data_IF_678962229546
#
_entry.id   IF_678962229546
#
_cell.length_a   1.000
_cell.length_b   1.000
_cell.length_c   1.000
_cell.angle_alpha   90.00
_cell.angle_beta   90.00
_cell.angle_gamma   90.00
#
_symmetry.space_group_name_H-M   'P 1'
#
loop_
_entity.id
_entity.type
_entity.pdbx_description
1 polymer ?
#
# COMPACT_ATOMS: atom_id res chain seq x y z
N UNK A 1 -7.19 0.39 13.08
CA UNK A 1 -8.30 0.22 12.86
C UNK A 1 -8.83 0.97 13.18
N UNK A 2 -9.34 1.69 14.33
CA UNK A 2 -10.53 2.83 14.84
C UNK A 2 -10.05 3.92 14.24
N UNK A 3 -9.11 4.40 13.89
CA UNK A 3 -8.57 5.79 13.29
C UNK A 3 -9.36 5.42 11.50
N UNK A 4 -8.65 4.29 11.09
CA UNK A 4 -8.70 4.25 9.75
C UNK A 4 -10.70 4.16 9.46
N UNK A 5 -11.53 3.16 10.15
CA UNK A 5 -12.72 3.37 10.40
C UNK A 5 -13.34 4.80 10.65
N UNK A 6 -13.01 5.40 11.78
CA UNK A 6 -13.47 7.07 11.94
C UNK A 6 -13.33 7.66 10.53
N UNK A 7 -12.34 7.26 9.66
CA UNK A 7 -11.78 8.34 8.36
C UNK A 7 -12.94 7.47 7.17
N UNK A 8 -13.79 6.66 7.45
CA UNK A 8 -14.96 5.93 6.40
C UNK A 8 -14.41 5.28 5.62
N UNK A 9 -13.14 4.51 5.92
CA UNK A 9 -12.59 3.37 5.24
C UNK A 9 -13.06 1.95 6.02
N UNK A 10 -13.37 1.22 4.80
CA UNK A 10 -13.62 -0.37 5.16
C UNK A 10 -12.45 -1.69 5.11
N UNK A 11 -12.23 -2.09 5.97
CA UNK A 11 -11.33 -3.50 6.20
C UNK A 11 -11.77 -4.05 5.07
N UNK A 12 -10.84 -4.93 4.24
CA UNK A 12 -11.17 -6.15 3.80
C UNK A 12 -9.93 -6.76 3.67
N UNK A 13 -9.63 -8.42 3.99
CA UNK A 13 -8.74 -8.86 3.45
C UNK A 13 -8.70 -9.31 2.11
N UNK A 14 -7.31 -9.35 1.71
CA UNK A 14 -7.19 -10.28 0.14
C UNK A 14 -5.81 -11.53 -0.22
N UNK A 15 -6.10 -12.17 -0.98
CA UNK A 15 -4.97 -12.86 -1.02
C UNK A 15 -3.71 -12.91 -0.83
N UNK A 16 -3.05 -13.15 -0.17
CA UNK A 16 -1.43 -12.86 0.53
C UNK A 16 -0.70 -13.59 -1.35
N UNK A 17 -1.02 -14.69 -1.47
CA UNK A 17 -0.44 -15.53 -2.83
C UNK A 17 -1.47 -15.16 -3.91
N UNK A 18 -1.02 -14.50 -4.69
CA UNK A 18 -1.08 -13.85 -6.04
C UNK A 18 -1.02 -14.33 -7.32
N UNK A 19 -1.68 -14.62 -8.18
CA UNK A 19 -1.51 -15.27 -9.64
C UNK A 19 -1.16 -14.28 -10.24
N UNK A 20 -0.20 -14.28 -10.78
CA UNK A 20 0.85 -13.87 -11.60
C UNK A 20 -0.17 -13.03 -13.33
N UNK A 21 -1.28 -13.20 -13.40
CA UNK A 21 -2.28 -13.10 -14.75
C UNK A 21 -1.80 -11.20 -14.25
N UNK A 22 -2.78 -10.78 -12.42
CA UNK A 22 -3.10 -9.53 -12.70
C UNK A 22 -1.67 -8.74 -12.73
N UNK A 23 -0.43 -9.30 -12.20
CA UNK A 23 0.93 -8.68 -12.15
C UNK A 23 0.99 -8.04 -14.00
N UNK A 24 0.65 -9.48 -14.40
CA UNK A 24 0.83 -9.17 -16.46
C UNK A 24 0.39 -8.15 -16.94
N UNK A 25 -1.12 -8.21 -16.01
CA UNK A 25 -1.84 -7.23 -16.85
C UNK A 25 -1.88 -5.85 -16.43
N UNK A 26 -1.06 -5.09 -15.33
CA UNK A 26 -0.07 -4.26 -14.93
C UNK A 26 1.28 -3.91 -15.83
N UNK A 27 1.03 -4.65 -16.51
CA UNK A 27 3.15 -4.68 -16.84
C UNK A 27 4.01 -4.75 -15.62
N UNK A 28 3.49 -5.00 -14.73
CA UNK A 28 4.70 -5.15 -13.21
C UNK A 28 5.33 -6.40 -13.18
N UNK A 29 4.89 -7.43 -13.72
CA UNK A 29 5.36 -8.72 -13.76
C UNK A 29 6.66 -8.48 -13.32
N UNK A 30 7.63 -7.98 -14.41
CA UNK A 30 8.71 -7.70 -15.37
C UNK A 30 9.85 -6.65 -14.30
N UNK A 31 8.74 -6.10 -14.48
CA UNK A 31 9.48 -4.47 -13.86
C UNK A 31 9.96 -4.39 -12.52
N UNK A 32 9.02 -4.98 -11.73
CA UNK A 32 9.00 -5.44 -10.09
C UNK A 32 10.52 -6.11 -10.13
N UNK A 33 10.85 -6.84 -11.15
CA UNK A 33 12.74 -7.88 -10.84
C UNK A 33 12.60 -8.66 -9.76
N UNK A 34 13.63 -9.01 -9.23
CA UNK A 34 14.28 -9.88 -8.34
C UNK A 34 13.70 -9.94 -6.59
N UNK A 35 12.95 -8.57 -6.46
CA UNK A 35 11.84 -8.16 -5.25
C UNK A 35 10.70 -8.70 -5.11
N UNK A 36 10.28 -9.18 -6.40
CA UNK A 36 9.18 -10.34 -6.34
C UNK A 36 9.48 -11.83 -6.62
N UNK A 37 9.28 -12.49 -5.08
CA UNK A 37 8.98 -13.74 -5.01
C UNK A 37 8.17 -14.53 -5.68
N UNK A 38 8.74 -14.97 -7.04
CA UNK A 38 8.01 -15.82 -7.58
C UNK A 38 8.35 -17.64 -7.65
N UNK A 39 6.99 -18.26 -7.56
CA UNK A 39 7.31 -19.72 -7.71
C UNK A 39 5.60 -20.04 -8.56
N UNK A 40 5.80 -21.47 -8.61
CA UNK A 40 5.04 -22.69 -9.65
C UNK A 40 4.05 -23.08 -8.56
N UNK A 41 2.55 -22.83 -8.75
CA UNK A 41 1.82 -23.98 -7.96
C UNK A 41 2.17 -25.99 -8.55
N UNK A 42 1.39 -26.41 -7.99
CA UNK A 42 1.41 -28.17 -8.14
C UNK A 42 1.00 -28.68 -9.87
N UNK A 43 0.26 -27.42 -10.31
CA UNK A 43 -0.55 -27.43 -11.68
C UNK A 43 0.75 -26.59 -13.13
N UNK A 44 2.08 -26.06 -12.32
CA UNK A 44 2.55 -24.90 -12.93
C UNK A 44 1.82 -23.83 -13.17
N UNK A 45 1.30 -23.07 -12.78
CA UNK A 45 0.74 -22.20 -12.81
C UNK A 45 1.33 -21.15 -12.03
N UNK A 46 1.87 -20.03 -12.86
CA UNK A 46 2.50 -18.75 -11.81
C UNK A 46 2.39 -18.11 -11.13
N UNK A 47 3.13 -18.08 -10.02
CA UNK A 47 2.32 -17.38 -8.36
C UNK A 47 3.14 -16.24 -7.93
N UNK A 48 2.74 -15.21 -6.83
CA UNK A 48 4.18 -14.79 -6.15
C UNK A 48 3.75 -14.22 -5.14
N UNK A 49 4.70 -13.88 -4.12
CA UNK A 49 3.62 -13.67 -2.57
C UNK A 49 3.61 -11.89 -2.92
N UNK A 50 2.59 -11.59 -2.53
CA UNK A 50 2.65 -10.44 -2.50
C UNK A 50 3.70 -9.17 -1.69
N UNK A 51 3.83 -8.63 -2.84
CA UNK A 51 5.15 -7.48 -2.16
C UNK A 51 3.88 -6.50 -1.95
N UNK A 52 2.79 -6.00 -2.49
CA UNK A 52 1.93 -4.75 -2.20
C UNK A 52 0.51 -5.53 -2.71
N UNK A 53 -0.67 -4.44 -3.42
CA UNK A 53 -1.75 -5.40 -3.59
C UNK A 53 -3.01 -4.34 -4.37
N UNK A 54 -1.88 -3.56 -4.94
CA UNK A 54 -2.72 -2.64 -5.96
C UNK A 54 -3.49 -3.69 -7.53
N UNK A 55 -2.49 -4.63 -7.94
CA UNK A 55 -3.09 -5.50 -8.76
C UNK A 55 -4.68 -5.97 -8.36
N UNK A 56 -4.48 -6.46 -7.07
CA UNK A 56 -5.69 -7.22 -6.80
C UNK A 56 -6.66 -6.25 -6.39
N UNK A 57 -6.79 -5.11 -5.89
CA UNK A 57 -7.68 -4.41 -5.27
C UNK A 57 -8.62 -3.75 -6.30
N UNK A 58 -7.75 -3.40 -7.35
CA UNK A 58 -8.00 -2.77 -8.90
C UNK A 58 -8.88 -4.02 -9.66
N UNK A 59 -8.90 -4.92 -9.38
CA UNK A 59 -9.19 -6.05 -10.03
C UNK A 59 -10.59 -5.99 -9.51
N UNK A 60 -10.14 -6.46 -7.94
CA UNK A 60 -11.70 -6.63 -6.96
C UNK A 60 -12.84 -5.31 -7.31
N UNK A 61 -12.04 -4.21 -7.33
CA UNK A 61 -12.93 -2.89 -7.43
C UNK A 61 -13.52 -2.92 -8.82
N UNK A 62 -12.86 -3.45 -10.01
CA UNK A 62 -13.18 -3.15 -11.44
C UNK A 62 -14.84 -4.15 -11.50
N UNK A 63 -14.05 -5.09 -11.06
CA UNK A 63 -15.02 -6.38 -10.71
C UNK A 63 -16.16 -6.47 -10.24
N UNK A 64 -16.66 -5.36 -9.31
CA UNK A 64 -17.49 -5.72 -7.91
C UNK A 64 -18.71 -4.00 -8.59
N UNK A 65 -17.29 -2.78 -8.63
CA UNK A 65 -17.97 -1.89 -8.87
C UNK A 65 -18.31 -1.19 -10.05
N UNK A 66 -19.94 -0.83 -11.06
CA UNK A 66 -20.30 -1.19 -11.91
C UNK A 66 -20.93 0.50 -12.42
N UNK A 67 -20.92 1.70 -11.48
CA UNK A 67 -21.17 2.68 -11.53
C UNK A 67 -19.93 3.67 -10.98
N UNK A 68 -20.15 5.07 -11.89
CA UNK A 68 -19.07 5.73 -10.71
C UNK A 68 -20.07 6.38 -9.72
N UNK A 69 -21.59 6.22 -9.38
CA UNK A 69 -22.36 6.89 -8.24
C UNK A 69 -21.61 6.06 -7.25
N UNK A 70 -21.09 5.21 -6.84
CA UNK A 70 -20.72 4.07 -5.67
C UNK A 70 -19.18 4.61 -5.10
N UNK A 71 -18.84 5.86 -6.20
CA UNK A 71 -17.41 6.57 -5.56
C UNK A 71 -17.65 7.86 -4.88
N UNK A 72 -16.77 7.98 -3.72
CA UNK A 72 -15.88 7.67 -3.59
C UNK A 72 -15.56 6.01 -2.71
N UNK A 73 -14.86 5.79 -2.86
CA UNK A 73 -14.84 4.67 -1.90
C UNK A 73 -12.75 4.28 -1.05
N UNK A 74 -13.08 3.92 0.13
CA UNK A 74 -11.74 3.89 0.43
C UNK A 74 -11.29 2.54 1.66
N UNK A 75 -11.06 1.14 0.88
CA UNK A 75 -10.35 0.03 1.01
C UNK A 75 -9.25 0.07 1.98
N UNK A 76 -8.85 -0.49 2.78
CA UNK A 76 -7.91 -0.73 3.58
C UNK A 76 -7.54 -2.46 4.18
N UNK A 77 -6.47 -2.81 3.92
CA UNK A 77 -6.75 -3.85 5.31
C UNK A 77 -4.97 -4.31 6.13
N UNK A 78 -4.89 -4.96 6.77
CA UNK A 78 -3.64 -5.63 7.86
C UNK A 78 -3.24 -6.47 6.91
N UNK A 79 -2.24 -6.70 6.63
CA UNK A 79 -1.91 -7.87 6.05
C UNK A 79 -0.28 -8.28 5.55
N UNK A 80 0.25 -9.35 5.61
CA UNK A 80 1.51 -10.03 5.73
C UNK A 80 1.75 -9.38 4.22
N UNK A 81 2.71 -8.85 4.20
CA UNK A 81 3.89 -8.48 2.52
C UNK A 81 5.44 -9.34 2.82
N UNK A 82 5.50 -9.83 1.47
CA UNK A 82 6.85 -10.37 1.31
C UNK A 82 7.49 -9.12 0.14
N UNK A 83 8.58 -9.12 0.84
CA UNK A 83 9.79 -8.27 -0.44
C UNK A 83 10.49 -9.24 -0.36
N UNK A 84 11.31 -9.66 -1.31
CA UNK A 84 13.00 -10.20 -1.57
C UNK A 84 13.83 -8.96 -1.79
N UNK A 85 13.81 -8.98 -0.07
CA UNK A 85 14.63 -7.18 0.19
C UNK A 85 16.33 -8.19 -0.15
N UNK A 86 17.16 -7.65 -0.82
CA UNK A 86 18.24 -8.02 -0.83
C UNK A 86 19.55 -7.91 0.34
N UNK A 87 19.42 -6.74 1.16
CA UNK A 87 19.93 -6.37 2.18
C UNK A 87 18.87 -5.76 3.46
N UNK A 88 18.20 -7.06 4.45
CA UNK A 88 17.70 -7.07 5.48
C UNK A 88 18.27 -6.00 6.27
N UNK A 89 17.76 -5.50 7.16
CA UNK A 89 19.01 -4.74 8.10
C UNK A 89 17.73 -4.39 9.17
N UNK A 90 18.48 -3.37 10.30
CA UNK A 90 17.87 -2.95 11.53
C UNK A 90 16.81 -3.85 11.90
N UNK A 91 16.74 -5.06 12.36
CA UNK A 91 15.74 -5.83 12.82
C UNK A 91 14.58 -5.68 12.00
N UNK A 92 13.62 -5.69 12.61
CA UNK A 92 12.19 -5.66 11.80
C UNK A 92 12.08 -4.49 11.76
N UNK A 93 12.69 -3.09 11.58
CA UNK A 93 12.33 -2.06 10.38
C UNK A 93 12.63 -2.50 9.20
N UNK A 94 13.43 -3.64 7.91
CA UNK A 94 13.70 -3.55 7.21
C UNK A 94 14.02 -4.95 6.82
N UNK A 95 12.50 -5.96 7.27
CA UNK A 95 12.62 -7.39 6.81
C UNK A 95 12.32 -7.92 6.00
N UNK A 96 12.24 -8.93 5.19
CA UNK A 96 11.48 -9.46 4.13
C UNK A 96 9.91 -10.15 4.01
N UNK A 97 9.45 -10.22 5.50
CA UNK A 97 8.24 -10.66 5.52
C UNK A 97 8.09 -9.36 6.82
N UNK A 98 6.79 -9.26 6.74
CA UNK A 98 6.31 -8.36 7.71
C UNK A 98 4.58 -7.89 7.37
N UNK A 99 4.30 -7.20 8.24
CA UNK A 99 2.84 -6.68 8.19
C UNK A 99 2.91 -5.41 7.87
N UNK A 100 1.67 -5.35 7.07
CA UNK A 100 1.66 -3.65 6.34
C UNK A 100 -0.18 -2.86 6.57
N UNK A 101 -0.45 -2.19 6.98
CA UNK A 101 -1.81 -1.64 6.89
C UNK A 101 -1.79 -0.97 5.62
N UNK A 102 -2.28 -1.12 4.35
CA UNK A 102 -2.07 -0.58 3.41
C UNK A 102 -4.09 -0.07 2.89
N UNK A 103 -4.02 1.37 2.21
CA UNK A 103 -4.79 1.75 1.88
C UNK A 103 -5.42 2.30 0.33
N UNK A 104 -6.32 1.96 -0.05
CA UNK A 104 -6.59 2.35 -1.02
C UNK A 104 -7.65 3.15 -1.74
N UNK A 105 -7.81 4.16 -2.62
CA UNK A 105 -8.54 4.69 -2.51
C UNK A 105 -8.98 5.21 -3.97
N UNK A 106 -10.50 5.11 -4.62
CA UNK A 106 -10.84 5.17 -5.76
C UNK A 106 -12.21 6.36 -5.83
N UNK A 107 -11.70 7.40 -6.48
CA UNK A 107 -12.21 8.48 -6.63
C UNK A 107 -12.72 8.69 -8.23
N UNK A 108 -13.62 9.38 -8.67
CA UNK A 108 -14.55 9.85 -9.73
C UNK A 108 -13.67 10.94 -10.56
N UNK A 109 -13.14 11.77 -9.30
CA UNK A 109 -12.41 13.24 -9.79
C UNK A 109 -11.33 13.54 -9.05
N UNK A 110 -10.05 14.33 -9.86
CA UNK A 110 -9.25 14.95 -8.86
C UNK A 110 -9.47 15.79 -7.19
N UNK A 111 -10.58 16.16 -7.79
CA UNK A 111 -10.62 16.63 -6.09
C UNK A 111 -11.10 16.31 -5.49
N UNK A 112 -11.81 14.99 -5.56
CA UNK A 112 -12.39 13.80 -4.91
C UNK A 112 -11.17 13.09 -4.56
N UNK A 113 -10.11 12.72 -5.16
CA UNK A 113 -8.53 12.09 -4.89
C UNK A 113 -8.29 12.92 -3.78
N UNK A 114 -7.90 14.29 -4.14
CA UNK A 114 -6.82 15.19 -3.44
C UNK A 114 -7.74 14.95 -1.35
N UNK A 115 -8.80 14.91 -2.26
CA UNK A 115 -9.94 14.75 -0.46
C UNK A 115 -9.48 13.93 -0.13
N UNK A 116 -9.63 12.52 -0.68
CA UNK A 116 -9.65 11.20 0.00
C UNK A 116 -8.53 10.97 0.89
N UNK A 117 -7.02 11.63 -0.35
CA UNK A 117 -5.75 11.52 -0.01
C UNK A 117 -5.63 12.57 1.89
N UNK A 118 -5.90 13.56 1.41
CA UNK A 118 -5.79 14.74 3.02
C UNK A 118 -6.32 13.87 4.18
N UNK A 119 -7.40 13.31 4.16
CA UNK A 119 -8.25 12.32 5.12
C UNK A 119 -7.36 11.08 5.11
N UNK A 120 -6.83 10.07 4.63
CA UNK A 120 -6.08 9.45 4.72
C UNK A 120 -4.71 10.05 5.34
N UNK A 121 -3.94 10.99 5.86
CA UNK A 121 -2.96 12.06 6.21
C UNK A 121 -3.43 11.89 7.06
N UNK A 122 -4.62 13.24 7.49
CA UNK A 122 -5.31 12.86 9.05
C UNK A 122 -5.23 12.11 10.07
N UNK A 123 -5.60 10.63 9.32
CA UNK A 123 -5.89 9.90 10.21
C UNK A 123 -4.34 8.96 10.29
N UNK A 124 -3.53 9.10 9.49
CA UNK A 124 -2.15 8.39 9.82
C UNK A 124 -1.61 9.43 10.89
N UNK A 125 -1.49 11.06 11.05
CA UNK A 125 -1.27 11.94 12.26
C UNK A 125 -1.77 11.40 13.53
N UNK A 126 -3.01 11.03 14.03
CA UNK A 126 -3.78 10.64 14.65
C UNK A 126 -2.74 9.25 15.09
N UNK A 127 -2.96 8.30 14.40
CA UNK A 127 -2.45 6.74 14.34
C UNK A 127 -0.99 7.16 15.51
N UNK A 128 0.05 8.47 14.72
CA UNK A 128 1.12 7.91 14.77
C UNK A 128 1.58 8.43 16.33
N UNK A 129 0.32 9.91 16.55
CA UNK A 129 0.52 10.51 17.93
C UNK A 129 -0.34 9.61 18.89
N UNK A 130 -0.92 8.70 18.88
CA UNK A 130 -1.86 7.72 19.21
C UNK A 130 -0.36 6.49 19.94
N UNK A 131 0.36 6.45 19.16
CA UNK A 131 1.79 5.67 19.31
C UNK A 131 2.69 6.11 19.67
N UNK A 132 2.29 7.43 20.53
CA UNK A 132 3.24 8.62 20.84
C UNK A 132 4.54 8.74 19.89
N UNK A 133 4.43 8.70 18.94
CA UNK A 133 5.74 9.10 18.12
C UNK A 133 5.26 10.38 17.28
N UNK A 134 6.53 11.48 17.51
CA UNK A 134 6.67 12.36 16.44
C UNK A 134 6.47 11.99 14.74
N UNK A 135 5.97 12.62 14.07
CA UNK A 135 6.29 12.08 12.77
C UNK A 135 6.02 13.12 12.01
N UNK A 136 6.80 13.34 11.07
CA UNK A 136 6.85 14.59 9.53
C UNK A 136 6.38 14.05 8.52
N UNK A 137 5.37 14.40 7.72
CA UNK A 137 5.42 14.07 6.25
C UNK A 137 6.07 14.71 5.31
N UNK A 138 6.65 14.02 4.31
CA UNK A 138 7.77 14.70 3.49
C UNK A 138 7.36 14.14 1.82
N UNK A 139 7.28 14.92 0.88
CA UNK A 139 7.68 14.20 -0.06
C UNK A 139 8.37 13.50 -0.67
N UNK A 140 7.94 11.69 -1.14
CA UNK A 140 8.75 11.02 -1.87
C UNK A 140 8.54 10.39 -3.30
N UNK A 141 9.47 10.08 -3.35
CA UNK A 141 9.57 9.70 -4.78
C UNK A 141 9.05 8.13 -4.83
N UNK A 142 7.70 7.69 -5.81
CA UNK A 142 7.45 6.27 -5.78
C UNK A 142 8.21 5.61 -5.73
N UNK A 143 9.34 5.49 -6.54
CA UNK A 143 10.36 4.82 -7.39
C UNK A 143 9.68 3.16 -7.81
N UNK A 144 10.11 1.98 -7.84
CA UNK A 144 10.21 1.04 -8.80
C UNK A 144 8.67 0.15 -8.45
N UNK A 145 7.90 0.81 -7.45
CA UNK A 145 6.69 0.19 -7.42
C UNK A 145 5.78 1.19 -8.21
N UNK A 146 5.96 2.49 -8.94
CA UNK A 146 5.40 3.48 -9.87
C UNK A 146 4.51 3.94 -9.61
N UNK A 147 4.42 5.14 -10.62
CA UNK A 147 2.82 6.25 -9.97
C UNK A 147 2.65 6.42 -11.16
N UNK A 148 1.51 6.60 -11.57
CA UNK A 148 1.01 7.58 -12.33
C UNK A 148 1.28 8.71 -12.23
N UNK A 149 0.61 10.16 -12.99
CA UNK A 149 0.04 11.40 -12.74
C UNK A 149 -0.70 11.46 -11.72
N UNK A 150 -1.41 10.46 -10.98
CA UNK A 150 -1.88 10.87 -9.51
C UNK A 150 -0.98 10.27 -7.95
N UNK A 151 -0.05 9.84 -8.23
CA UNK A 151 0.49 9.22 -7.54
C UNK A 151 1.04 10.48 -6.18
N UNK A 152 0.61 10.50 -4.69
CA UNK A 152 1.13 11.35 -4.30
C UNK A 152 1.55 10.50 -2.88
N UNK A 153 2.71 10.70 -3.04
CA UNK A 153 3.81 9.38 -2.14
C UNK A 153 4.07 10.95 -1.07
N UNK A 154 3.33 10.39 0.28
CA UNK A 154 4.35 10.73 1.36
C UNK A 154 4.26 10.26 2.58
N UNK A 155 5.78 10.57 3.09
CA UNK A 155 6.33 9.30 3.88
C UNK A 155 6.37 10.41 4.84
N UNK A 156 5.68 9.42 6.22
CA UNK A 156 6.32 9.97 7.29
C UNK A 156 7.56 9.61 7.90
N UNK A 157 8.37 10.36 8.57
CA UNK A 157 9.25 10.56 8.80
C UNK A 157 9.38 10.39 10.52
N UNK A 158 9.62 9.11 11.20
CA UNK A 158 9.72 9.09 12.66
C UNK A 158 11.24 10.41 13.03
N UNK A 159 10.77 11.22 14.17
CA UNK A 159 11.44 11.87 14.38
C UNK A 159 12.29 11.40 16.19
N UNK A 160 13.34 11.31 16.55
CA UNK A 160 13.91 11.83 17.47
C UNK A 160 14.35 12.96 18.06
N UNK A 161 14.09 13.96 18.73
CA UNK A 161 14.68 15.10 18.62
C UNK A 161 15.16 15.61 17.23
N UNK A 162 15.92 16.42 16.69
CA UNK A 162 15.82 17.02 15.49
C UNK A 162 16.29 16.29 14.14
N UNK A 163 16.74 14.89 15.01
CA UNK A 163 16.98 13.66 13.59
C UNK A 163 16.06 12.56 13.31
N UNK A 164 15.94 12.65 11.87
CA UNK A 164 15.34 11.64 11.46
C UNK A 164 15.45 9.96 11.75
N UNK A 165 14.68 9.29 12.55
CA UNK A 165 15.51 7.96 13.05
C UNK A 165 15.05 6.42 12.02
N UNK A 166 13.34 6.72 11.33
CA UNK A 166 12.82 6.22 10.53
C UNK A 166 12.19 6.57 9.77
N UNK A 167 11.71 5.75 9.07
CA UNK A 167 10.74 6.25 7.44
C UNK A 167 10.09 5.16 7.10
N UNK A 168 8.54 5.77 7.59
CA UNK A 168 7.27 4.66 7.02
C UNK A 168 6.75 5.52 5.46
N UNK A 169 7.04 4.41 4.63
CA UNK A 169 6.10 4.83 3.60
C UNK A 169 5.08 3.97 3.37
N UNK A 170 3.72 4.57 3.19
CA UNK A 170 2.33 4.39 2.86
C UNK A 170 1.75 4.86 1.31
#
# INVERSE_FOLDING_TARGET
>A
REEMNSAGAQELLMPFVQPSEVWQKSGRWEVYGKELARFSDRHGNQMCLAPTHEEVITSVVSGTFTSYKQLPINLYQIQTKFRDEIRPRFGLLRGREFIMKDAYSFDSTQEGLEKSYKIMADAYYKIFERCGLETKAVQSDSGAIGGGVFDVNNVFILLHGTKAVAKCVF
#
